data_IF_789371730301
#
_entry.id   IF_789371730301
#
_cell.length_a   1.000
_cell.length_b   1.000
_cell.length_c   1.000
_cell.angle_alpha   90.00
_cell.angle_beta   90.00
_cell.angle_gamma   90.00
#
_symmetry.space_group_name_H-M   'P 1'
#
loop_
_entity.id
_entity.type
_entity.pdbx_description
1 polymer ?
#
# COMPACT_ATOMS: atom_id res chain seq x y z
N UNK A 1 69.69 29.72 -36.23
CA UNK A 1 69.34 28.40 -35.79
C UNK A 1 69.12 27.83 -36.44
N UNK A 2 69.50 26.44 -36.88
CA UNK A 2 69.50 25.51 -37.89
C UNK A 2 67.82 25.33 -38.18
N UNK A 3 67.18 24.76 -39.35
CA UNK A 3 65.75 24.36 -39.45
C UNK A 3 65.78 23.44 -38.76
N UNK A 4 66.53 22.16 -38.44
CA UNK A 4 66.07 20.78 -37.28
C UNK A 4 65.50 21.50 -36.25
N UNK A 5 66.19 22.86 -35.48
CA UNK A 5 65.80 23.21 -34.07
C UNK A 5 64.66 23.49 -34.46
N UNK A 6 64.26 24.76 -35.48
CA UNK A 6 62.62 25.43 -35.55
C UNK A 6 61.96 23.96 -35.87
N UNK A 7 62.60 22.83 -36.45
CA UNK A 7 61.42 21.59 -36.33
C UNK A 7 60.57 20.59 -35.23
N UNK A 8 62.27 20.53 -34.54
CA UNK A 8 61.74 20.25 -32.67
C UNK A 8 61.12 20.71 -32.17
N UNK A 9 61.29 22.67 -31.92
CA UNK A 9 60.54 23.57 -31.46
C UNK A 9 58.75 23.13 -31.82
N UNK A 10 59.00 23.28 -33.12
CA UNK A 10 57.47 23.22 -33.57
C UNK A 10 56.44 21.51 -33.50
N UNK A 11 57.09 20.58 -33.25
CA UNK A 11 56.98 19.11 -33.05
C UNK A 11 56.60 19.64 -31.29
N UNK A 12 57.35 20.14 -30.32
CA UNK A 12 57.40 19.92 -28.61
C UNK A 12 55.86 20.69 -29.07
N UNK A 13 55.94 22.14 -29.39
CA UNK A 13 54.43 22.67 -29.68
C UNK A 13 53.37 22.12 -29.83
N UNK A 14 53.40 21.20 -30.58
CA UNK A 14 52.18 20.52 -31.07
C UNK A 14 51.40 19.68 -30.47
N UNK A 15 52.44 18.50 -29.76
CA UNK A 15 52.37 17.60 -28.73
C UNK A 15 51.67 18.66 -27.34
N UNK A 16 52.11 19.84 -27.45
CA UNK A 16 51.83 20.25 -26.04
C UNK A 16 50.15 20.74 -25.99
N UNK A 17 49.94 21.15 -27.32
CA UNK A 17 48.89 21.67 -27.84
C UNK A 17 47.92 20.14 -28.01
N UNK A 18 48.33 19.53 -28.49
CA UNK A 18 47.21 17.86 -28.37
C UNK A 18 46.82 17.72 -27.00
N UNK A 19 48.05 17.29 -26.06
CA UNK A 19 47.88 17.37 -24.60
C UNK A 19 47.07 18.01 -23.73
N UNK A 20 46.99 19.68 -24.39
CA UNK A 20 46.06 20.49 -23.83
C UNK A 20 44.50 20.25 -23.99
N UNK A 21 44.52 19.86 -25.40
CA UNK A 21 43.44 19.53 -25.93
C UNK A 21 43.14 18.22 -25.28
N UNK A 22 43.24 17.31 -25.37
CA UNK A 22 43.22 16.24 -24.49
C UNK A 22 42.62 16.57 -23.05
N UNK A 23 43.37 16.81 -22.42
CA UNK A 23 42.55 16.99 -21.38
C UNK A 23 41.31 17.85 -20.83
N UNK A 24 41.25 19.14 -21.91
CA UNK A 24 40.00 19.37 -21.83
C UNK A 24 39.54 19.01 -22.30
N UNK A 25 38.95 17.76 -23.29
CA UNK A 25 37.74 16.95 -23.96
C UNK A 25 37.91 15.92 -22.14
N UNK A 26 38.67 15.77 -22.01
CA UNK A 26 38.57 14.81 -20.67
C UNK A 26 37.66 14.91 -19.66
N UNK A 27 38.03 16.44 -18.82
CA UNK A 27 37.47 17.70 -18.00
C UNK A 27 36.04 17.75 -17.86
N UNK A 28 35.45 17.80 -19.20
CA UNK A 28 34.17 18.39 -19.34
C UNK A 28 33.05 17.76 -19.28
N UNK A 29 33.31 16.18 -18.51
CA UNK A 29 32.19 15.55 -18.41
C UNK A 29 31.52 16.07 -17.32
N UNK A 30 31.13 17.05 -16.90
CA UNK A 30 30.30 17.41 -16.45
C UNK A 30 29.19 16.81 -16.26
N UNK A 31 28.49 15.18 -16.08
CA UNK A 31 27.56 14.43 -16.45
C UNK A 31 26.51 14.74 -15.04
N UNK A 32 25.49 16.01 -15.81
CA UNK A 32 25.00 16.33 -15.10
C UNK A 32 23.55 15.29 -15.05
N UNK A 33 23.18 14.93 -13.76
CA UNK A 33 22.23 14.08 -13.43
C UNK A 33 21.05 14.28 -13.95
N UNK A 34 20.60 12.93 -13.98
CA UNK A 34 19.13 12.86 -14.93
C UNK A 34 18.32 13.35 -14.38
N UNK A 35 17.12 14.23 -14.00
CA UNK A 35 15.78 14.80 -13.79
C UNK A 35 15.18 13.19 -13.60
N UNK A 36 14.38 13.19 -12.28
CA UNK A 36 13.55 11.55 -12.13
C UNK A 36 12.17 12.36 -12.01
N UNK A 37 11.25 11.30 -12.24
CA UNK A 37 9.43 11.30 -11.71
C UNK A 37 9.40 10.22 -11.06
N UNK A 38 8.88 10.81 -9.71
CA UNK A 38 8.00 10.14 -9.28
C UNK A 38 6.15 10.03 -9.45
N UNK A 39 5.92 9.37 -9.36
CA UNK A 39 4.05 8.79 -9.20
C UNK A 39 3.74 8.13 -8.53
N UNK A 40 2.52 7.88 -7.89
CA UNK A 40 1.73 6.79 -8.13
C UNK A 40 1.00 6.38 -8.32
N UNK A 41 1.04 5.17 -8.52
CA UNK A 41 -0.12 4.38 -9.88
C UNK A 41 -0.73 3.25 -9.15
N UNK A 42 -2.32 4.27 -9.74
CA UNK A 42 -3.59 3.74 -9.06
C UNK A 42 -4.28 4.75 -8.37
N UNK A 43 -5.46 4.47 -7.83
CA UNK A 43 -6.39 5.47 -7.27
C UNK A 43 -6.17 6.17 -5.77
N UNK A 44 -6.73 6.96 -5.61
CA UNK A 44 -6.26 7.59 -4.66
C UNK A 44 -7.00 7.27 -3.00
N UNK A 45 -7.29 6.43 -3.37
CA UNK A 45 -8.44 5.62 -2.21
C UNK A 45 -8.04 4.06 -2.14
N UNK A 46 -7.20 3.34 -1.00
CA UNK A 46 -6.85 2.39 -0.65
C UNK A 46 -7.43 1.93 0.28
N UNK A 47 -7.35 0.24 0.15
CA UNK A 47 -7.72 -0.21 1.12
C UNK A 47 -6.38 -0.67 2.32
N UNK A 48 -6.72 -1.10 3.94
CA UNK A 48 -5.47 -1.48 4.37
C UNK A 48 -4.95 -2.67 4.31
N UNK A 49 -3.30 -2.80 3.96
CA UNK A 49 -3.20 -3.87 3.35
C UNK A 49 -2.94 -3.99 1.55
N UNK A 50 -3.62 -3.38 1.43
CA UNK A 50 -3.56 -3.02 -0.20
C UNK A 50 -2.36 -2.57 -0.52
N UNK A 51 -1.63 -2.68 -1.26
CA UNK A 51 -0.38 -2.16 -1.73
C UNK A 51 -0.19 -0.90 -2.55
N UNK A 52 -0.06 0.08 -2.47
CA UNK A 52 0.39 1.30 -2.88
C UNK A 52 1.55 0.93 -3.88
N UNK A 53 1.18 1.44 -5.26
CA UNK A 53 2.23 1.13 -6.10
C UNK A 53 2.96 2.21 -6.38
N UNK A 54 4.25 2.66 -6.49
CA UNK A 54 5.07 3.99 -6.68
C UNK A 54 5.51 3.91 -8.06
N UNK A 55 5.57 4.58 -8.48
CA UNK A 55 6.61 4.27 -10.07
C UNK A 55 7.51 5.56 -10.15
N UNK A 56 8.98 5.25 -9.96
CA UNK A 56 9.97 6.14 -10.07
C UNK A 56 10.68 6.16 -12.01
N UNK A 57 10.86 7.28 -12.49
CA UNK A 57 11.42 7.02 -13.67
C UNK A 57 12.27 8.22 -14.27
N UNK A 58 13.11 7.92 -15.38
CA UNK A 58 13.82 9.25 -15.53
C UNK A 58 13.10 10.08 -16.23
N UNK A 59 13.23 11.27 -17.31
CA UNK A 59 13.13 12.05 -17.97
C UNK A 59 12.25 11.82 -18.82
N UNK A 60 12.60 10.27 -19.22
CA UNK A 60 11.73 9.85 -20.89
C UNK A 60 10.60 9.02 -20.53
N UNK A 61 10.30 9.17 -19.32
CA UNK A 61 9.41 7.53 -18.72
C UNK A 61 9.92 6.40 -18.69
N UNK A 62 10.82 5.84 -18.52
CA UNK A 62 11.65 4.99 -18.35
C UNK A 62 11.82 4.13 -17.13
N UNK A 63 11.46 3.18 -16.67
CA UNK A 63 11.47 2.77 -15.02
C UNK A 63 12.77 2.77 -14.68
N UNK A 64 13.20 2.83 -13.41
CA UNK A 64 14.75 3.20 -12.59
C UNK A 64 14.52 2.22 -11.21
N UNK A 65 14.64 0.99 -11.93
CA UNK A 65 15.22 0.24 -10.82
C UNK A 65 16.05 -0.07 -9.65
N UNK A 66 16.21 -0.74 -8.45
CA UNK A 66 16.75 -0.92 -7.35
C UNK A 66 17.28 0.62 -6.57
N UNK A 67 16.10 1.69 -6.63
CA UNK A 67 16.23 2.44 -5.51
C UNK A 67 15.51 2.87 -4.41
N UNK A 68 16.40 3.27 -3.31
CA UNK A 68 15.15 3.31 -2.26
C UNK A 68 13.91 4.36 -2.02
N UNK A 69 13.09 4.30 -2.22
CA UNK A 69 12.00 5.67 -2.12
C UNK A 69 11.62 5.47 -0.68
N UNK A 70 11.46 6.29 0.51
CA UNK A 70 10.86 6.69 1.38
C UNK A 70 9.38 7.18 1.23
N UNK A 71 8.54 6.98 2.05
CA UNK A 71 7.57 7.75 2.27
C UNK A 71 6.96 7.88 4.18
N UNK A 72 6.64 9.09 3.86
CA UNK A 72 5.96 9.48 5.25
C UNK A 72 4.26 9.46 4.84
N UNK A 73 3.82 9.48 6.13
CA UNK A 73 2.22 9.26 5.67
C UNK A 73 1.57 9.79 7.21
N UNK A 74 0.98 11.03 6.89
CA UNK A 74 -0.03 11.84 8.33
C UNK A 74 -0.99 11.53 7.87
N UNK A 75 -1.40 11.28 9.34
CA UNK A 75 -3.44 11.91 9.01
C UNK A 75 -3.45 12.97 9.73
N UNK A 76 -4.71 13.18 9.71
CA UNK A 76 -5.58 13.82 10.14
C UNK A 76 -5.16 15.21 11.39
N UNK A 77 -5.01 14.33 12.66
CA UNK A 77 -4.38 14.37 13.82
C UNK A 77 -2.98 14.68 13.85
N UNK A 78 -1.91 14.46 12.45
CA UNK A 78 -0.22 14.90 12.82
C UNK A 78 0.10 13.66 13.02
N UNK A 79 -0.54 11.99 13.16
CA UNK A 79 0.22 10.87 13.74
C UNK A 79 0.88 10.43 12.16
N UNK A 80 2.31 10.14 12.44
CA UNK A 80 3.37 10.15 11.03
C UNK A 80 3.64 8.56 11.25
N UNK A 81 3.38 7.83 10.04
CA UNK A 81 4.07 7.07 9.91
C UNK A 81 4.99 6.57 8.53
N UNK A 82 6.53 5.63 8.81
CA UNK A 82 7.01 5.76 7.88
C UNK A 82 7.52 4.45 7.12
N UNK A 83 7.57 4.45 5.53
CA UNK A 83 7.58 3.21 5.06
C UNK A 83 9.01 3.72 4.23
N UNK A 84 9.20 2.15 3.51
CA UNK A 84 10.45 2.37 2.44
C UNK A 84 10.43 0.98 1.86
N UNK A 85 10.22 1.53 0.43
CA UNK A 85 10.69 0.27 -0.98
C UNK A 85 11.99 0.66 -1.62
N UNK A 86 12.42 -0.68 -2.13
CA UNK A 86 13.36 -0.29 -3.71
C UNK A 86 12.42 -0.83 -4.88
N UNK A 87 12.57 -0.08 -5.60
CA UNK A 87 12.21 -0.03 -6.99
C UNK A 87 12.45 -1.47 -8.01
N UNK A 88 11.43 -1.92 -8.40
CA UNK A 88 11.73 -3.51 -9.34
C UNK A 88 12.50 -2.89 -11.03
N UNK A 89 12.80 -3.41 -11.56
CA UNK A 89 13.16 -3.21 -13.03
C UNK A 89 12.77 -2.48 -13.59
N UNK A 90 11.18 -2.01 -13.84
CA UNK A 90 10.46 -1.19 -14.23
C UNK A 90 10.23 0.20 -13.28
N UNK A 91 11.13 0.13 -12.54
CA UNK A 91 10.69 1.78 -11.51
C UNK A 91 9.67 1.48 -10.66
N UNK A 92 8.93 0.16 -10.42
CA UNK A 92 7.81 0.27 -9.64
C UNK A 92 8.24 -0.19 -8.16
N UNK A 93 8.37 0.61 -7.35
CA UNK A 93 8.13 -0.12 -5.68
C UNK A 93 6.89 -0.14 -4.74
N UNK A 94 6.45 -1.47 -4.44
CA UNK A 94 5.42 -1.68 -3.56
C UNK A 94 5.02 -1.35 -2.00
N UNK A 95 4.29 -0.37 -1.49
CA UNK A 95 4.72 -0.28 -0.07
C UNK A 95 2.54 -0.99 0.74
N UNK A 96 2.95 -1.79 1.65
CA UNK A 96 2.04 -2.29 2.17
C UNK A 96 1.40 -1.72 3.02
N UNK A 97 0.44 -0.51 2.63
CA UNK A 97 0.15 0.57 3.91
C UNK A 97 -0.37 -0.50 5.02
N UNK A 98 -0.43 -0.19 6.30
CA UNK A 98 -0.26 -0.64 7.38
C UNK A 98 -0.44 0.42 8.79
N UNK A 99 -1.67 1.01 8.73
CA UNK A 99 -2.18 2.32 9.35
C UNK A 99 -3.52 2.07 10.43
N UNK A 100 -3.35 2.23 11.38
CA UNK A 100 -4.00 1.90 12.73
C UNK A 100 -5.41 2.43 12.50
N UNK A 101 -5.51 3.69 11.78
CA UNK A 101 -7.32 4.39 11.63
C UNK A 101 -7.29 4.17 9.80
N UNK A 102 -8.62 4.51 9.41
CA UNK A 102 -9.05 4.89 8.11
C UNK A 102 -9.05 6.36 8.74
N UNK A 103 -8.96 6.80 7.24
CA UNK A 103 -9.30 8.15 7.08
C UNK A 103 -8.45 8.76 6.00
N UNK A 104 -8.52 10.25 5.89
CA UNK A 104 -7.42 10.67 4.92
C UNK A 104 -6.23 11.28 5.43
N UNK A 105 -5.12 11.14 4.67
CA UNK A 105 -3.32 10.75 5.00
C UNK A 105 -3.16 12.15 4.06
N UNK A 106 -2.00 12.59 4.36
CA UNK A 106 -0.92 13.09 3.24
C UNK A 106 -0.06 12.14 3.28
N UNK A 107 0.38 11.46 1.74
CA UNK A 107 1.76 11.25 1.69
C UNK A 107 2.74 11.77 1.11
N UNK A 108 3.65 12.42 1.76
CA UNK A 108 5.09 12.50 0.99
C UNK A 108 5.88 11.43 0.89
N UNK A 109 5.73 11.48 -0.46
CA UNK A 109 7.07 10.57 -1.30
C UNK A 109 8.30 10.88 -1.38
N UNK A 110 9.50 10.65 -1.10
CA UNK A 110 10.76 11.19 -1.69
C UNK A 110 11.84 10.03 -2.29
N UNK A 111 12.12 10.40 -3.18
CA UNK A 111 13.70 9.22 -3.98
C UNK A 111 14.75 10.68 -3.74
N UNK A 112 16.04 10.41 -3.02
CA UNK A 112 16.92 11.22 -2.72
C UNK A 112 17.96 11.44 -3.99
N UNK A 113 17.78 10.84 -5.12
CA UNK A 113 18.91 10.84 -5.97
C UNK A 113 20.06 10.00 -5.45
N UNK A 114 20.79 9.75 -6.34
CA UNK A 114 22.37 9.09 -6.42
C UNK A 114 23.14 9.81 -7.32
N UNK A 115 24.73 9.09 -7.50
CA UNK A 115 25.29 10.02 -8.26
C UNK A 115 24.53 10.38 -10.11
N UNK A 116 24.05 9.61 -10.38
CA UNK A 116 23.33 9.38 -11.54
C UNK A 116 22.22 9.86 -11.97
N UNK A 117 21.25 9.90 -10.87
CA UNK A 117 19.39 10.90 -10.78
C UNK A 117 19.32 11.70 -9.73
N UNK A 118 18.35 13.01 -10.21
CA UNK A 118 18.29 14.18 -9.27
C UNK A 118 17.47 13.35 -8.23
N UNK A 119 17.41 14.08 -7.20
CA UNK A 119 16.54 13.86 -6.09
C UNK A 119 14.84 14.33 -6.64
N UNK A 120 13.56 13.50 -6.57
CA UNK A 120 12.44 14.20 -6.76
C UNK A 120 11.52 13.45 -5.10
N UNK A 121 10.36 14.50 -5.75
CA UNK A 121 9.35 14.02 -4.22
C UNK A 121 7.96 14.29 -5.00
N UNK A 122 6.54 14.14 -4.27
CA UNK A 122 5.67 14.62 -4.70
C UNK A 122 4.83 14.28 -3.04
N UNK A 123 3.65 15.03 -3.04
CA UNK A 123 3.04 15.23 -2.10
C UNK A 123 1.77 14.49 -2.62
N UNK A 124 0.79 13.75 -1.85
CA UNK A 124 -0.46 13.45 -2.34
C UNK A 124 -1.03 12.80 -1.55
N UNK A 125 -2.86 13.63 -1.43
CA UNK A 125 -3.72 12.90 -0.64
C UNK A 125 -4.22 12.19 -1.37
N UNK A 126 -4.26 10.74 -0.13
CA UNK A 126 -5.39 9.37 -0.47
C UNK A 126 -5.69 9.42 0.49
N UNK A 127 -6.95 8.40 0.41
CA UNK A 127 -7.89 7.81 1.07
C UNK A 127 -7.49 6.49 1.84
N UNK A 128 -7.16 5.99 2.99
CA UNK A 128 -7.10 4.64 3.40
C UNK A 128 -8.33 4.44 3.85
N UNK A 129 -9.03 3.65 3.30
CA UNK A 129 -10.28 3.09 3.85
C UNK A 129 -9.85 1.54 4.73
N UNK A 130 -10.45 1.37 5.68
CA UNK A 130 -10.47 -0.45 5.91
C UNK A 130 -11.21 -1.29 5.09
N UNK A 131 -9.95 -2.31 4.58
CA UNK A 131 -10.75 -3.35 4.05
C UNK A 131 -12.17 -3.51 4.55
N UNK A 132 -12.96 -3.66 3.13
CA UNK A 132 -14.21 -4.12 3.09
C UNK A 132 -14.32 -5.01 3.42
N UNK A 133 -13.87 -6.04 4.86
CA UNK A 133 -14.97 -7.29 5.38
C UNK A 133 -16.34 -6.00 6.04
N UNK A 134 -16.82 -6.38 5.94
CA UNK A 134 -18.23 -5.82 6.94
C UNK A 134 -17.88 -4.82 8.26
N UNK A 135 -18.29 -4.63 8.44
CA UNK A 135 -17.74 -3.15 9.91
C UNK A 135 -18.38 -4.35 10.58
N UNK A 136 -17.24 -4.69 11.63
CA UNK A 136 -17.16 -4.78 13.36
C UNK A 136 -15.79 -4.02 13.22
N UNK A 137 -16.18 -2.94 14.36
CA UNK A 137 -15.18 -2.35 15.11
C UNK A 137 -16.35 -1.98 15.75
N UNK A 138 -16.87 -2.82 16.70
CA UNK A 138 -17.44 -2.66 18.37
C UNK A 138 -17.03 -1.67 18.95
N UNK A 139 -18.26 -0.01 18.98
CA UNK A 139 -18.16 0.47 20.14
C UNK A 139 -19.13 -0.25 20.97
N UNK A 140 -18.98 -1.10 22.52
CA UNK A 140 -20.01 -1.29 23.12
C UNK A 140 -21.66 -0.26 23.37
N UNK A 141 -21.32 0.76 22.67
CA UNK A 141 -22.41 1.31 22.95
C UNK A 141 -23.50 1.74 21.80
N UNK A 142 -23.33 1.01 20.87
CA UNK A 142 -24.07 1.36 19.40
C UNK A 142 -24.82 -0.25 18.83
N UNK A 143 -24.77 -1.36 19.83
CA UNK A 143 -25.27 -2.82 19.34
C UNK A 143 -26.55 -2.22 19.58
N UNK A 144 -27.49 -1.51 19.90
CA UNK A 144 -28.75 -1.44 20.09
C UNK A 144 -29.32 -0.44 19.01
N UNK A 145 -28.47 -0.05 18.08
CA UNK A 145 -29.36 0.97 17.32
C UNK A 145 -29.36 0.67 15.57
N UNK A 146 -28.89 -0.84 15.51
CA UNK A 146 -29.24 -1.49 14.27
C UNK A 146 -29.51 -2.89 14.70
N UNK A 147 -29.80 -2.94 15.44
CA UNK A 147 -30.85 -4.28 15.69
C UNK A 147 -31.84 -4.45 15.40
N UNK A 148 -32.23 -5.33 14.45
CA UNK A 148 -33.66 -5.75 13.20
C UNK A 148 -34.53 -6.19 14.67
N UNK A 149 -35.36 -5.04 14.63
CA UNK A 149 -36.79 -5.97 15.70
C UNK A 149 -37.16 -6.71 14.07
N UNK A 150 -37.04 -8.33 14.29
CA UNK A 150 -37.77 -9.26 13.88
C UNK A 150 -39.18 -9.49 14.23
N UNK A 151 -40.25 -9.66 13.52
CA UNK A 151 -41.43 -8.96 13.27
C UNK A 151 -42.12 -10.72 12.92
N UNK A 152 -41.37 -11.16 12.52
CA UNK A 152 -41.92 -12.52 12.33
C UNK A 152 -42.91 -13.28 13.50
N UNK A 153 -44.35 -13.40 13.29
CA UNK A 153 -45.07 -14.13 14.04
C UNK A 153 -44.61 -15.64 14.40
N UNK A 154 -43.81 -16.19 13.39
CA UNK A 154 -43.35 -17.74 13.58
C UNK A 154 -41.84 -17.77 14.93
N UNK A 155 -41.67 -16.80 15.24
CA UNK A 155 -41.00 -16.80 16.43
C UNK A 155 -41.35 -17.27 17.53
N UNK A 156 -40.75 -18.30 17.83
CA UNK A 156 -41.56 -19.23 19.18
C UNK A 156 -40.93 -19.04 19.94
N UNK A 157 -40.81 -18.48 20.90
CA UNK A 157 -40.20 -18.05 22.54
C UNK A 157 -38.87 -17.47 22.45
N UNK A 158 -39.51 -15.82 22.27
CA UNK A 158 -39.33 -15.52 24.18
C UNK A 158 -37.78 -15.14 24.70
N UNK A 159 -36.97 -14.23 23.55
CA UNK A 159 -36.13 -13.19 23.95
C UNK A 159 -35.23 -13.25 22.43
N UNK A 160 -35.23 -11.42 22.73
CA UNK A 160 -34.70 -10.52 21.82
C UNK A 160 -33.34 -10.65 21.39
N UNK A 161 -33.13 -11.66 21.85
CA UNK A 161 -31.22 -11.94 21.32
C UNK A 161 -30.72 -11.92 20.27
N UNK A 162 -30.47 -11.08 19.76
CA UNK A 162 -29.99 -11.15 18.14
C UNK A 162 -28.43 -11.62 18.80
N UNK A 163 -28.23 -13.26 18.62
CA UNK A 163 -27.11 -13.41 18.80
C UNK A 163 -26.22 -14.08 18.16
N UNK A 164 -24.58 -13.20 18.16
CA UNK A 164 -23.64 -13.52 16.85
C UNK A 164 -22.97 -14.67 16.92
N UNK A 165 -22.57 -15.81 16.11
CA UNK A 165 -22.21 -16.51 15.24
C UNK A 165 -21.33 -16.79 16.71
N UNK A 166 -20.07 -15.89 17.23
CA UNK A 166 -19.37 -16.34 17.85
C UNK A 166 -19.24 -16.34 19.51
N UNK A 167 -20.75 -15.96 19.70
CA UNK A 167 -21.03 -16.25 21.12
C UNK A 167 -20.86 -17.11 21.77
N UNK A 168 -20.25 -17.64 23.06
CA UNK A 168 -20.57 -18.93 23.54
C UNK A 168 -21.94 -18.71 24.72
N UNK A 169 -22.89 -19.50 24.05
CA UNK A 169 -24.28 -19.89 25.16
C UNK A 169 -23.92 -20.70 26.25
N UNK A 170 -24.09 -21.02 27.02
CA UNK A 170 -24.42 -22.04 28.50
C UNK A 170 -23.47 -23.02 28.35
N UNK A 171 -21.99 -21.91 28.04
CA UNK A 171 -20.71 -22.69 27.73
C UNK A 171 -20.15 -23.76 26.75
N UNK A 172 -21.45 -23.73 25.64
CA UNK A 172 -21.20 -24.03 24.62
C UNK A 172 -20.21 -23.25 23.44
N UNK A 173 -19.26 -23.52 23.26
CA UNK A 173 -18.56 -22.76 22.14
C UNK A 173 -18.47 -22.98 20.69
N UNK A 174 -19.52 -22.27 19.76
CA UNK A 174 -19.68 -22.52 18.44
C UNK A 174 -18.05 -22.82 17.93
N UNK A 175 -17.58 -21.99 18.12
CA UNK A 175 -16.40 -22.37 17.49
C UNK A 175 -15.31 -23.72 17.24
N UNK A 176 -15.94 -24.61 18.21
CA UNK A 176 -14.75 -25.89 18.60
C UNK A 176 -16.23 -26.78 18.12
N UNK A 177 -17.14 -26.54 17.46
CA UNK A 177 -18.49 -27.22 16.67
C UNK A 177 -18.73 -27.09 15.51
N UNK A 178 -17.54 -26.30 14.84
CA UNK A 178 -18.09 -26.05 13.39
C UNK A 178 -17.75 -26.99 12.27
N UNK A 179 -18.40 -27.69 11.77
CA UNK A 179 -18.04 -28.31 10.42
C UNK A 179 -17.62 -28.09 8.98
N UNK A 180 -18.46 -26.49 9.04
CA UNK A 180 -18.63 -26.12 7.70
C UNK A 180 -19.48 -25.08 7.74
N UNK A 181 -19.32 -24.04 6.39
CA UNK A 181 -19.84 -23.01 6.15
C UNK A 181 -20.37 -23.14 4.66
N UNK A 182 -21.43 -22.66 4.54
CA UNK A 182 -21.91 -22.63 3.10
C UNK A 182 -23.00 -21.43 2.79
N UNK A 183 -22.50 -20.92 2.01
CA UNK A 183 -22.81 -19.51 1.06
C UNK A 183 -24.52 -20.38 0.79
N UNK A 184 -25.57 -19.10 0.91
CA UNK A 184 -26.73 -19.77 0.64
C UNK A 184 -27.33 -18.39 -0.10
N UNK A 185 -26.61 -17.56 -0.36
CA UNK A 185 -26.94 -16.30 -1.48
C UNK A 185 -27.53 -15.41 -0.61
N UNK A 186 -27.99 -14.52 -1.00
CA UNK A 186 -28.40 -12.88 -0.46
C UNK A 186 -27.58 -12.65 0.98
N UNK A 187 -25.90 -12.76 0.76
CA UNK A 187 -25.57 -12.28 1.76
C UNK A 187 -25.42 -13.09 3.33
N UNK A 188 -26.02 -14.20 3.38
CA UNK A 188 -26.29 -15.39 4.11
C UNK A 188 -25.26 -16.26 3.89
N UNK A 189 -24.99 -16.90 5.44
CA UNK A 189 -24.54 -18.27 5.30
C UNK A 189 -25.27 -19.46 6.54
N UNK A 190 -24.88 -20.54 5.98
CA UNK A 190 -25.22 -21.89 7.00
C UNK A 190 -23.69 -22.31 7.43
N UNK A 191 -24.37 -22.03 8.75
CA UNK A 191 -23.56 -22.98 9.55
C UNK A 191 -23.35 -24.17 10.72
N UNK A 192 -22.74 -25.37 9.72
CA UNK A 192 -23.08 -26.76 10.58
C UNK A 192 -22.68 -26.86 11.73
N UNK A 193 -22.61 -27.61 12.28
CA UNK A 193 -22.21 -28.10 13.78
C UNK A 193 -22.13 -29.87 13.72
N UNK A 194 -21.67 -30.11 14.39
CA UNK A 194 -20.64 -31.35 14.58
C UNK A 194 -21.95 -32.43 15.27
N UNK A 195 -22.81 -31.64 15.76
CA UNK A 195 -24.30 -32.54 16.07
C UNK A 195 -25.61 -32.28 15.60
N UNK A 196 -25.24 -31.67 13.89
CA UNK A 196 -26.49 -31.59 13.52
C UNK A 196 -27.23 -30.76 13.56
N UNK A 197 -27.20 -30.10 14.64
CA UNK A 197 -27.49 -28.54 14.60
C UNK A 197 -26.61 -27.36 13.69
N UNK A 198 -27.50 -26.29 13.16
CA UNK A 198 -27.33 -25.18 12.13
C UNK A 198 -27.70 -23.97 12.38
N UNK A 199 -27.21 -23.04 12.53
CA UNK A 199 -27.09 -21.54 12.54
C UNK A 199 -27.37 -20.93 11.19
N UNK A 200 -28.19 -20.13 10.45
CA UNK A 200 -28.19 -18.99 9.49
C UNK A 200 -27.69 -17.82 9.71
N UNK A 201 -26.49 -17.15 9.22
CA UNK A 201 -26.25 -15.98 9.81
C UNK A 201 -26.24 -14.51 8.63
N UNK A 202 -26.94 -13.77 8.85
CA UNK A 202 -26.46 -12.77 7.98
C UNK A 202 -25.00 -12.71 7.79
N UNK A 203 -24.44 -11.72 6.90
CA UNK A 203 -23.13 -10.92 6.33
C UNK A 203 -22.44 -10.75 7.25
N UNK A 204 -23.05 -10.33 8.58
CA UNK A 204 -22.50 -9.60 9.55
C UNK A 204 -22.30 -10.67 10.97
N UNK A 205 -22.58 -12.11 11.03
CA UNK A 205 -22.48 -12.96 11.94
C UNK A 205 -23.85 -13.38 12.62
N UNK A 206 -24.53 -11.87 12.64
CA UNK A 206 -25.97 -12.16 13.36
C UNK A 206 -26.38 -13.29 12.84
N UNK A 207 -27.01 -14.20 14.05
CA UNK A 207 -28.20 -15.36 13.55
C UNK A 207 -29.36 -14.90 13.30
N UNK A 208 -29.90 -15.46 12.02
CA UNK A 208 -31.31 -14.86 11.72
C UNK A 208 -31.87 -15.98 11.76
N UNK A 209 -31.70 -16.99 11.89
CA UNK A 209 -32.66 -18.31 12.15
C UNK A 209 -31.55 -19.78 12.15
N UNK A 210 -31.83 -20.60 13.58
CA UNK A 210 -31.20 -22.18 13.56
C UNK A 210 -31.97 -23.18 13.75
N UNK A 211 -31.86 -24.20 13.85
CA UNK A 211 -32.46 -25.33 13.53
C UNK A 211 -31.12 -26.98 14.04
N UNK A 212 -32.23 -28.20 14.07
CA UNK A 212 -31.36 -29.54 13.97
C UNK A 212 -31.68 -30.36 12.79
#
# INVERSE_FOLDING_TARGET
>A
MENKNIIIILSVIIIILVAIIGISLINNTNFSKENTNIAINGNSTLYKGEPLIIKLSDKNGNGIGNQNITMTLTDSNGNVNEYTTITDNNGEGRIAINVNNSGHYTANIKYNGNNEYNESSIIQEIIIKDIVGNNLTSNESDIDKNRPSNTDPRYKHGDSSVHHESETVNGWNPSEHEVSREDIGDGKYRINYDDGYYRICDENGYVITYGY
#
